data_IF_119188310790
#
_entry.id   IF_119188310790
#
_cell.length_a   1.000
_cell.length_b   1.000
_cell.length_c   1.000
_cell.angle_alpha   90.00
_cell.angle_beta   90.00
_cell.angle_gamma   90.00
#
_symmetry.space_group_name_H-M   'P 1'
#
loop_
_entity.id
_entity.type
_entity.pdbx_description
1 polymer ?
#
# COMPACT_ATOMS: atom_id res chain seq x y z
N UNK A 1 -1.82 -9.49 -1.87
CA UNK A 1 -2.57 -7.93 -1.64
C UNK A 1 -3.89 -8.50 0.13
N UNK A 2 -3.62 -7.06 0.92
CA UNK A 2 -4.71 -7.74 2.00
C UNK A 2 -6.03 -7.27 1.48
N UNK A 3 -7.34 -7.63 2.47
CA UNK A 3 -8.27 -7.68 2.16
C UNK A 3 -8.37 -6.11 1.68
N UNK A 4 -8.62 -5.13 2.47
CA UNK A 4 -9.18 -3.91 1.80
C UNK A 4 -8.54 -3.57 0.40
N UNK A 5 -7.60 -3.78 -0.35
CA UNK A 5 -7.00 -3.98 -1.49
C UNK A 5 -7.34 -4.09 -2.46
N UNK A 6 -7.94 -5.60 -1.44
CA UNK A 6 -8.65 -6.43 -3.05
C UNK A 6 -10.08 -5.42 -2.72
N UNK A 7 -10.95 -5.62 -2.07
CA UNK A 7 -11.94 -4.71 -2.25
C UNK A 7 -12.19 -3.91 -2.94
N UNK A 8 -11.12 -2.79 -2.98
CA UNK A 8 -10.47 -1.98 -3.85
C UNK A 8 -10.28 -1.51 -5.03
N UNK A 9 -9.60 -2.89 -5.56
CA UNK A 9 -9.19 -3.03 -6.64
C UNK A 9 -9.80 -3.76 -7.89
N UNK A 10 -11.84 -4.01 -7.16
CA UNK A 10 -12.66 -4.33 -7.87
C UNK A 10 -12.75 -3.21 -8.52
N UNK A 11 -13.38 -2.05 -8.00
CA UNK A 11 -13.80 -0.70 -8.24
C UNK A 11 -12.55 0.28 -9.00
N UNK A 12 -11.45 0.21 -9.56
CA UNK A 12 -10.38 0.66 -10.15
C UNK A 12 -10.98 0.67 -11.78
N UNK A 13 -10.73 1.97 -12.54
CA UNK A 13 -11.05 2.04 -14.01
C UNK A 13 -9.54 1.13 -14.56
N UNK A 14 -9.74 1.05 -15.68
CA UNK A 14 -9.22 0.30 -16.16
C UNK A 14 -7.64 0.77 -16.33
N UNK A 15 -7.46 1.94 -16.79
CA UNK A 15 -6.09 2.71 -16.71
C UNK A 15 -5.48 2.45 -15.18
N UNK A 16 -6.30 2.76 -13.92
CA UNK A 16 -5.31 2.32 -12.60
C UNK A 16 -5.30 1.12 -12.91
N UNK A 17 -5.98 -0.16 -12.50
CA UNK A 17 -5.98 -1.59 -12.91
C UNK A 17 -4.33 -1.39 -13.70
N UNK A 18 -4.24 -1.12 -14.85
CA UNK A 18 -3.39 -1.40 -15.37
C UNK A 18 -1.77 -0.85 -14.92
N UNK A 19 -1.55 0.47 -14.42
CA UNK A 19 -0.52 1.01 -13.51
C UNK A 19 -0.41 -0.12 -12.38
N UNK A 20 -1.72 -0.54 -11.94
CA UNK A 20 -1.60 -1.29 -10.26
C UNK A 20 -0.84 -3.00 -10.99
N UNK A 21 -0.80 -2.86 -11.89
CA UNK A 21 -0.30 -4.18 -12.55
C UNK A 21 1.39 -3.93 -12.56
N UNK A 22 1.04 -3.31 -13.25
CA UNK A 22 2.60 -2.30 -13.35
C UNK A 22 3.51 -2.36 -12.09
N UNK A 23 3.33 -1.49 -10.85
CA UNK A 23 3.57 -1.74 -10.00
C UNK A 23 4.01 -3.10 -9.20
N UNK A 24 3.01 -3.91 -9.35
CA UNK A 24 2.86 -5.35 -8.64
C UNK A 24 4.41 -5.94 -9.40
N UNK A 25 4.40 -5.94 -10.72
CA UNK A 25 5.70 -6.36 -11.66
C UNK A 25 6.49 -5.54 -10.67
N UNK A 26 6.72 -4.56 -10.37
CA UNK A 26 7.80 -3.90 -10.55
C UNK A 26 8.38 -3.64 -9.06
N UNK A 27 7.43 -4.01 -7.99
CA UNK A 27 7.69 -4.45 -6.88
C UNK A 27 8.18 -5.81 -6.62
N UNK A 28 8.15 -6.76 -7.00
CA UNK A 28 8.41 -7.93 -7.62
C UNK A 28 9.69 -8.06 -7.64
N UNK A 29 10.51 -7.22 -8.76
CA UNK A 29 12.02 -7.12 -8.70
C UNK A 29 12.69 -5.92 -7.76
N UNK A 30 11.62 -4.69 -6.85
CA UNK A 30 12.44 -4.12 -6.19
C UNK A 30 11.41 -3.51 -5.46
N UNK A 31 11.70 -4.14 -4.02
CA UNK A 31 10.53 -3.62 -3.10
C UNK A 31 10.94 -2.36 -2.71
N UNK A 32 11.71 -1.80 -2.59
CA UNK A 32 11.57 -0.15 -2.12
C UNK A 32 11.79 0.99 -3.36
N UNK A 33 10.71 0.15 -4.23
CA UNK A 33 10.28 1.09 -5.68
C UNK A 33 9.59 2.48 -5.65
N UNK A 34 8.74 1.74 -4.17
CA UNK A 34 7.93 2.93 -3.83
C UNK A 34 8.42 4.02 -2.68
N UNK A 35 7.84 5.05 -2.64
CA UNK A 35 8.32 6.03 -1.68
C UNK A 35 7.94 5.67 -0.59
N UNK A 36 8.93 5.96 0.31
CA UNK A 36 8.69 5.46 1.78
C UNK A 36 8.35 6.36 2.60
N UNK A 37 7.50 5.78 3.62
CA UNK A 37 6.31 6.75 4.36
C UNK A 37 7.38 7.16 5.77
N UNK A 38 7.68 8.06 6.20
CA UNK A 38 8.26 8.31 7.43
C UNK A 38 7.49 7.37 8.39
N UNK A 39 8.16 6.69 9.21
CA UNK A 39 7.72 6.15 10.13
C UNK A 39 6.93 6.87 11.18
N UNK A 40 7.06 7.74 11.99
CA UNK A 40 6.22 9.00 12.50
C UNK A 40 5.20 9.41 11.49
N UNK A 41 4.73 9.17 10.65
CA UNK A 41 3.56 9.16 9.72
C UNK A 41 2.84 8.05 9.59
N UNK A 42 2.93 6.81 10.15
CA UNK A 42 2.53 5.77 10.00
C UNK A 42 1.31 6.18 10.87
N UNK A 43 -0.33 5.78 10.66
CA UNK A 43 -1.33 5.83 11.63
C UNK A 43 -1.20 4.74 11.96
N UNK A 44 -1.75 4.49 13.25
CA UNK A 44 -1.82 3.28 13.90
C UNK A 44 -3.20 2.53 13.41
N UNK A 45 -3.89 3.07 12.93
CA UNK A 45 -4.95 2.73 12.24
C UNK A 45 -4.90 2.30 11.25
N UNK A 46 -3.80 2.26 10.39
CA UNK A 46 -3.10 1.05 9.07
C UNK A 46 -3.03 -0.33 9.58
N UNK A 47 -2.43 -0.56 10.61
CA UNK A 47 -2.33 -2.25 10.86
C UNK A 47 -3.51 -2.29 11.54
N UNK A 48 -4.41 -2.14 12.27
CA UNK A 48 -5.58 -2.05 12.83
C UNK A 48 -6.25 -2.78 11.21
N UNK A 49 -6.84 -1.54 10.67
CA UNK A 49 -7.61 -1.80 9.42
C UNK A 49 -7.05 -2.81 8.35
N UNK A 50 -6.07 -3.25 8.30
CA UNK A 50 -5.39 -4.16 7.58
C UNK A 50 -5.42 -5.71 8.43
N UNK A 51 -5.70 -5.40 9.23
CA UNK A 51 -5.98 -7.12 10.54
C UNK A 51 -4.62 -7.32 10.59
N UNK A 52 -3.29 -6.84 11.04
CA UNK A 52 -1.91 -6.80 11.27
C UNK A 52 -2.29 -6.50 12.65
N UNK A 53 -2.15 -7.36 13.61
CA UNK A 53 -2.38 -7.44 15.33
C UNK A 53 -0.57 -7.34 15.54
N UNK A 54 -0.01 -7.27 15.18
CA UNK A 54 1.85 -7.16 15.70
C UNK A 54 1.93 -5.57 14.53
N UNK A 55 1.35 -4.70 14.19
CA UNK A 55 1.16 -3.54 14.11
C UNK A 55 2.29 -3.47 12.44
N UNK A 56 2.70 -1.69 11.79
CA UNK A 56 3.33 -1.94 11.31
C UNK A 56 4.68 -1.21 10.83
N UNK A 57 5.86 -1.71 10.92
CA UNK A 57 7.35 -1.03 11.35
C UNK A 57 7.91 -0.26 10.47
N UNK A 58 7.05 -0.42 9.08
CA UNK A 58 7.33 0.47 7.36
C UNK A 58 5.80 0.38 6.90
N UNK A 59 6.18 1.59 6.23
CA UNK A 59 4.67 1.64 5.01
C UNK A 59 5.90 2.54 3.83
N UNK A 60 5.48 2.07 2.84
CA UNK A 60 5.63 2.75 1.46
C UNK A 60 4.39 3.00 0.50
N UNK A 61 4.64 3.69 -0.46
CA UNK A 61 3.58 4.36 -1.32
C UNK A 61 3.26 3.94 -2.53
N UNK A 62 3.25 4.34 -3.34
CA UNK A 62 2.87 4.19 -5.21
C UNK A 62 2.15 5.07 -5.57
N UNK A 63 2.22 5.68 -6.35
CA UNK A 63 1.04 6.58 -7.36
C UNK A 63 0.00 5.82 -8.25
N UNK A 64 -1.28 5.96 -8.64
CA UNK A 64 -1.71 5.56 -9.86
C UNK A 64 -2.65 6.61 -10.26
N UNK A 65 -2.79 6.30 -11.35
CA UNK A 65 -3.94 7.16 -12.53
C UNK A 65 -4.87 7.95 -11.00
N UNK A 66 -5.38 9.22 -11.73
CA UNK A 66 -6.85 9.92 -11.15
C UNK A 66 -6.61 10.24 -9.74
N UNK A 67 -5.30 10.41 -9.24
CA UNK A 67 -5.17 10.74 -7.66
C UNK A 67 -5.27 9.63 -6.95
N UNK A 68 -4.85 8.43 -7.08
CA UNK A 68 -5.14 7.22 -6.41
C UNK A 68 -3.86 6.72 -5.93
N UNK A 69 -3.84 6.46 -4.54
CA UNK A 69 -2.73 5.52 -4.23
C UNK A 69 -2.40 4.12 -3.45
N UNK A 70 -1.58 3.21 -3.91
CA UNK A 70 -1.56 2.54 -2.83
C UNK A 70 -0.65 2.59 -2.06
N UNK A 71 -0.73 2.06 -0.86
CA UNK A 71 0.15 1.69 0.80
C UNK A 71 0.27 0.70 0.59
N UNK A 72 1.58 -0.23 1.10
CA UNK A 72 1.76 -1.70 1.09
C UNK A 72 2.94 -1.11 2.36
N UNK A 73 3.39 -2.45 3.02
CA UNK A 73 4.15 -2.90 4.05
C UNK A 73 5.36 -3.57 3.54
N UNK A 74 6.78 -3.79 3.75
CA UNK A 74 7.76 -4.68 3.10
C UNK A 74 7.71 -5.51 4.91
N UNK A 75 7.44 -6.91 4.88
CA UNK A 75 7.60 -7.91 5.74
C UNK A 75 9.13 -8.77 5.23
N UNK A 76 9.67 -8.88 6.36
CA UNK A 76 10.59 -10.33 6.07
C UNK A 76 10.31 -11.81 6.96
N UNK A 77 10.42 -12.50 6.21
CA UNK A 77 10.03 -13.65 6.33
C UNK A 77 11.44 -14.36 6.77
N UNK A 78 11.87 -15.13 7.47
CA UNK A 78 13.20 -15.93 7.68
C UNK A 78 13.03 -17.21 6.66
N UNK A 79 13.75 -17.50 5.58
CA UNK A 79 13.86 -18.60 4.59
C UNK A 79 13.25 -17.90 3.32
N UNK A 80 12.58 -17.11 3.30
CA UNK A 80 11.62 -16.37 2.04
C UNK A 80 12.10 -14.74 1.44
N UNK A 81 12.62 -14.48 2.28
CA UNK A 81 12.83 -13.31 2.19
C UNK A 81 12.21 -12.02 2.37
N UNK A 82 12.37 -10.89 1.45
CA UNK A 82 11.36 -9.90 1.39
C UNK A 82 10.05 -10.18 0.54
N UNK A 83 9.14 -9.64 1.40
CA UNK A 83 7.31 -9.60 1.06
C UNK A 83 6.76 -8.63 0.96
N UNK A 84 6.48 -8.26 0.23
CA UNK A 84 6.01 -7.30 -0.29
C UNK A 84 4.29 -7.37 -0.17
N UNK A 85 3.34 -6.47 1.03
CA UNK A 85 1.85 -6.32 1.32
C UNK A 85 1.24 -5.21 0.68
N UNK A 86 0.43 -5.54 0.02
CA UNK A 86 -0.62 -4.33 -0.98
C UNK A 86 -1.14 -3.99 0.19
N UNK A 87 -1.51 -3.21 1.60
CA UNK A 87 -2.72 -3.00 2.37
C UNK A 87 -3.63 -2.56 1.85
N UNK A 88 -3.95 -0.76 1.22
CA UNK A 88 -4.37 -0.32 0.87
C UNK A 88 -4.27 0.15 -0.58
N UNK A 89 -5.72 0.70 -1.23
CA UNK A 89 -5.47 1.26 -2.77
C UNK A 89 -6.40 2.16 -2.64
N UNK A 90 -6.10 3.58 -1.98
CA UNK A 90 -6.89 4.96 -1.35
C UNK A 90 -7.08 5.95 -2.95
N UNK A 91 -8.48 6.94 -3.02
CA UNK A 91 -8.32 7.95 -3.28
C UNK A 91 -7.84 8.94 -3.14
N UNK A 92 -7.10 10.13 -3.32
CA UNK A 92 -6.21 11.15 -2.50
C UNK A 92 -6.92 11.75 -1.28
N UNK A 93 -8.48 11.93 -1.59
CA UNK A 93 -9.29 12.31 -0.24
C UNK A 93 -9.11 10.94 1.00
N UNK A 94 -9.14 9.77 0.68
CA UNK A 94 -9.44 9.11 1.35
C UNK A 94 -7.63 8.85 2.09
N UNK A 95 -6.56 8.59 1.13
CA UNK A 95 -5.63 8.86 1.72
C UNK A 95 -5.20 10.12 2.81
N UNK A 96 -5.29 11.37 2.39
CA UNK A 96 -5.31 12.10 3.21
C UNK A 96 -6.06 12.08 5.02
N UNK A 97 -7.39 11.66 4.56
CA UNK A 97 -7.93 11.21 5.90
C UNK A 97 -7.46 10.31 6.67
N UNK A 98 -6.90 8.83 6.17
CA UNK A 98 -6.45 8.40 6.65
C UNK A 98 -4.92 8.68 7.32
N UNK A 99 -4.37 9.08 6.69
CA UNK A 99 -3.03 9.93 7.08
C UNK A 99 -2.85 11.01 7.71
N UNK A 100 -4.14 11.98 7.98
CA UNK A 100 -3.91 13.08 9.23
C UNK A 100 -3.68 13.93 8.05
N UNK A 101 -3.56 14.16 6.76
CA UNK A 101 -3.14 15.72 5.70
C UNK A 101 -4.04 16.14 5.58
N UNK A 102 -4.28 17.32 5.69
CA UNK A 102 -5.64 18.74 4.92
C UNK A 102 -5.34 19.09 4.23
#
# INVERSE_FOLDING_TARGET
MGPRAVAAEKVLQPKQRRKLEWWIARLKQDAFAGDQIPKARIPPRLAARSGLPAGISNAWRFELPLAYRGVYTIQSTPGLGAMVLILEILSHKEYDRLFGYR
#
